data_IF_649663499371
#
_entry.id   IF_649663499371
#
_cell.length_a   1.000
_cell.length_b   1.000
_cell.length_c   1.000
_cell.angle_alpha   90.00
_cell.angle_beta   90.00
_cell.angle_gamma   90.00
#
_symmetry.space_group_name_H-M   'P 1'
#
loop_
_entity.id
_entity.type
_entity.pdbx_description
1 polymer ?
#
# COMPACT_ATOMS: atom_id res chain seq x y z
N UNK A 1 2.47 -4.21 2.01
CA UNK A 1 3.57 -4.33 2.11
C UNK A 1 3.66 -4.18 3.59
N UNK A 2 4.72 -4.68 4.41
CA UNK A 2 4.58 -3.78 5.90
C UNK A 2 4.72 -2.61 6.53
N UNK A 3 6.10 -1.92 5.91
CA UNK A 3 6.57 -0.92 6.01
C UNK A 3 5.81 0.14 5.39
N UNK A 4 5.09 -0.16 4.39
CA UNK A 4 3.57 0.86 4.04
C UNK A 4 2.70 0.86 4.84
N UNK A 5 2.30 -0.23 5.46
CA UNK A 5 1.05 -0.06 6.43
C UNK A 5 1.86 0.80 7.80
N UNK A 6 3.07 0.79 8.30
CA UNK A 6 3.48 1.46 8.86
C UNK A 6 3.62 2.64 8.66
N UNK A 7 4.26 3.62 7.38
CA UNK A 7 3.68 4.33 7.07
C UNK A 7 2.48 5.19 6.68
N UNK A 8 1.21 4.11 6.64
CA UNK A 8 -0.23 4.93 6.50
C UNK A 8 -0.26 5.16 7.85
N UNK A 9 0.00 4.43 8.92
CA UNK A 9 0.06 4.85 10.35
C UNK A 9 0.86 6.25 10.85
N UNK A 10 2.05 6.57 10.75
CA UNK A 10 2.92 7.48 10.66
C UNK A 10 2.68 8.77 10.21
N UNK A 11 1.96 8.62 9.03
CA UNK A 11 1.93 9.90 8.26
C UNK A 11 0.41 9.80 6.86
N UNK A 12 -0.45 9.29 7.69
CA UNK A 12 -1.50 8.91 6.79
C UNK A 12 -1.54 8.50 5.16
N UNK A 13 -2.56 8.97 4.68
CA UNK A 13 -2.97 9.02 3.23
C UNK A 13 -1.83 9.64 2.08
N UNK A 14 -1.39 10.40 2.43
CA UNK A 14 -0.31 11.41 1.72
C UNK A 14 0.56 10.74 1.63
N UNK A 15 1.28 10.59 2.98
CA UNK A 15 2.20 9.71 2.94
C UNK A 15 2.87 8.44 1.83
N UNK A 16 1.25 7.70 2.07
CA UNK A 16 1.34 6.14 1.52
C UNK A 16 1.55 6.66 -0.15
N UNK A 17 0.89 8.03 -0.10
CA UNK A 17 0.52 7.73 -1.96
C UNK A 17 2.17 8.10 -2.36
N UNK A 18 2.80 9.19 -1.95
CA UNK A 18 4.12 9.70 -2.09
C UNK A 18 5.14 8.44 -1.77
N UNK A 19 5.00 7.35 -1.21
CA UNK A 19 5.95 6.08 -1.07
C UNK A 19 5.69 4.88 -2.22
N UNK A 20 4.26 5.06 -2.45
CA UNK A 20 4.08 4.16 -3.53
C UNK A 20 4.23 4.82 -5.16
N UNK A 21 4.16 6.00 -5.43
CA UNK A 21 4.93 6.86 -6.05
C UNK A 21 6.25 6.40 -6.47
N UNK A 22 6.97 6.02 -5.34
CA UNK A 22 8.45 6.21 -5.63
C UNK A 22 8.80 4.62 -5.64
N UNK A 23 7.73 3.72 -4.78
CA UNK A 23 8.12 2.44 -5.26
C UNK A 23 7.56 1.72 -6.28
N UNK A 24 6.62 2.11 -6.94
CA UNK A 24 5.95 1.37 -8.13
C UNK A 24 7.12 1.29 -9.41
N UNK A 25 7.45 2.69 -9.71
CA UNK A 25 8.56 2.99 -10.70
C UNK A 25 10.11 2.09 -10.48
N UNK A 26 10.02 2.23 -9.18
CA UNK A 26 11.34 1.39 -8.87
C UNK A 26 11.30 -0.07 -8.78
N UNK A 27 10.29 -0.63 -8.43
CA UNK A 27 10.17 -2.08 -8.74
C UNK A 27 9.83 -2.36 -10.22
N UNK A 28 9.05 -2.50 -11.15
CA UNK A 28 8.42 -2.07 -12.37
C UNK A 28 9.35 -1.80 -13.38
N UNK A 29 9.57 -0.46 -13.21
CA UNK A 29 10.03 0.32 -14.43
C UNK A 29 12.14 0.02 -14.69
N UNK A 30 12.61 0.29 -13.35
CA UNK A 30 14.00 -0.01 -13.24
C UNK A 30 14.38 -1.26 -12.73
N UNK A 31 13.51 -2.34 -12.25
CA UNK A 31 13.91 -3.38 -11.91
C UNK A 31 14.29 -3.67 -10.29
N UNK A 32 14.18 -2.40 -9.55
CA UNK A 32 15.08 -2.32 -8.15
C UNK A 32 14.75 -3.12 -6.92
N UNK A 33 15.42 -3.88 -6.26
CA UNK A 33 15.39 -4.84 -5.26
C UNK A 33 14.50 -4.34 -3.96
N UNK A 34 13.22 -3.59 -4.31
CA UNK A 34 12.51 -3.04 -3.61
C UNK A 34 11.51 -4.36 -2.21
N UNK A 35 12.27 -5.42 -2.90
CA UNK A 35 11.71 -6.37 -1.54
C UNK A 35 12.99 -6.78 -0.53
N UNK A 36 14.40 -6.30 -0.53
CA UNK A 36 15.13 -6.14 0.14
C UNK A 36 15.24 -4.91 1.04
N UNK A 37 15.83 -4.81 2.38
CA UNK A 37 16.05 -3.88 3.19
C UNK A 37 16.45 -2.16 2.79
N UNK A 38 17.21 -2.53 2.24
CA UNK A 38 18.47 -1.54 1.68
C UNK A 38 17.59 -0.70 0.26
N UNK A 39 16.95 -1.49 -0.79
CA UNK A 39 16.30 -1.14 -1.87
C UNK A 39 14.84 -0.48 -1.23
N UNK A 40 14.18 -0.84 -0.49
CA UNK A 40 13.04 -0.75 0.42
C UNK A 40 13.01 0.86 0.97
N UNK A 41 14.58 0.91 1.74
CA UNK A 41 14.49 1.88 2.61
C UNK A 41 15.12 3.16 1.71
N UNK A 42 15.69 2.99 0.41
CA UNK A 42 16.02 3.91 -0.49
C UNK A 42 14.50 5.02 -1.14
N UNK A 43 13.33 3.88 -1.43
CA UNK A 43 12.41 4.02 -1.70
C UNK A 43 11.84 5.01 -1.04
N UNK A 44 11.96 4.73 0.33
CA UNK A 44 11.27 5.46 1.71
C UNK A 44 11.70 6.66 1.73
N UNK A 45 12.75 6.96 2.04
CA UNK A 45 13.87 7.62 2.32
C UNK A 45 13.58 8.80 1.13
N UNK A 46 14.07 8.68 -0.21
CA UNK A 46 13.51 9.90 -1.36
C UNK A 46 12.25 9.78 -1.32
N UNK A 47 11.08 9.24 -0.90
CA UNK A 47 9.41 9.91 -0.67
C UNK A 47 9.25 10.96 0.86
N UNK A 48 10.15 10.64 1.68
CA UNK A 48 9.73 10.83 2.90
C UNK A 48 10.57 11.57 3.91
N UNK A 49 11.96 11.25 3.67
CA UNK A 49 13.31 12.03 4.23
C UNK A 49 14.04 10.50 5.47
N UNK A 50 14.98 10.66 5.47
CA UNK A 50 15.52 9.62 5.93
C UNK A 50 14.83 8.92 7.67
N UNK A 51 14.64 9.96 8.31
CA UNK A 51 13.90 9.75 9.94
C UNK A 51 12.56 9.01 9.67
N UNK A 52 11.59 9.69 8.73
CA UNK A 52 10.40 9.06 8.94
C UNK A 52 11.02 8.09 8.04
N UNK A 53 11.61 7.41 6.90
CA UNK A 53 11.81 6.26 6.90
C UNK A 53 12.10 5.32 7.87
N UNK A 54 13.05 5.64 8.40
CA UNK A 54 13.97 4.87 9.67
C UNK A 54 12.96 4.40 10.67
N UNK A 55 11.95 5.50 10.74
CA UNK A 55 10.46 4.75 11.95
C UNK A 55 9.70 4.17 11.44
N UNK A 56 9.10 4.27 9.42
CA UNK A 56 8.22 3.08 9.47
C UNK A 56 9.05 1.45 9.24
N UNK A 57 10.58 2.01 9.02
CA UNK A 57 10.96 0.06 8.80
C UNK A 57 11.31 0.24 10.64
N UNK A 58 11.47 0.43 11.77
CA UNK A 58 11.33 0.00 12.72
C UNK A 58 9.66 -0.32 13.30
N UNK A 59 8.81 0.18 13.03
CA UNK A 59 7.51 0.12 12.88
C UNK A 59 6.67 -1.44 12.46
N UNK A 60 7.31 -1.67 10.98
CA UNK A 60 7.15 -2.75 10.44
C UNK A 60 6.88 -3.78 10.88
N UNK A 61 7.70 -4.81 11.64
CA UNK A 61 7.69 -6.04 11.89
C UNK A 61 6.38 -6.02 13.38
N UNK A 62 6.00 -4.93 13.81
CA UNK A 62 4.92 -4.90 14.77
C UNK A 62 4.03 -4.00 14.02
N UNK A 63 3.19 -2.94 14.32
CA UNK A 63 2.15 -2.41 13.95
C UNK A 63 1.88 -2.43 12.13
N UNK A 64 3.00 -2.58 11.58
CA UNK A 64 3.07 -2.89 10.01
C UNK A 64 2.63 -4.29 9.75
N UNK A 65 3.05 -5.50 10.47
CA UNK A 65 2.91 -6.41 10.07
C UNK A 65 0.85 -6.65 10.44
N UNK A 66 0.74 -6.23 11.81
CA UNK A 66 -0.47 -6.65 12.18
C UNK A 66 -1.61 -5.44 11.19
N UNK A 67 -1.44 -4.56 11.07
CA UNK A 67 -2.47 -3.45 9.84
C UNK A 67 -2.75 -4.43 8.83
N UNK A 68 -1.10 -4.82 8.26
CA UNK A 68 -1.11 -5.89 6.64
C UNK A 68 -2.29 -6.77 7.16
N UNK A 69 -1.73 -7.43 7.89
CA UNK A 69 -2.71 -8.70 8.12
C UNK A 69 -4.46 -8.62 8.36
N UNK A 70 -4.75 -7.55 8.91
CA UNK A 70 -6.14 -7.18 9.27
C UNK A 70 -6.59 -6.35 7.63
N UNK A 71 -5.96 -6.05 6.71
CA UNK A 71 -6.51 -5.64 5.55
C UNK A 71 -6.69 -6.36 4.56
N UNK A 72 -5.51 -7.32 5.21
CA UNK A 72 -5.45 -8.81 4.14
C UNK A 72 -6.95 -9.69 4.56
N UNK A 73 -7.09 -9.82 5.62
CA UNK A 73 -8.44 -10.25 6.12
C UNK A 73 -9.78 -9.98 5.81
N UNK A 74 -9.79 -8.55 5.99
CA UNK A 74 -10.90 -7.98 5.06
C UNK A 74 -10.89 -7.41 3.80
N UNK A 75 -9.73 -7.78 2.96
CA UNK A 75 -9.79 -7.92 1.51
C UNK A 75 -10.50 -9.82 1.05
N UNK A 76 -9.95 -10.44 2.40
CA UNK A 76 -10.64 -11.78 1.52
C UNK A 76 -12.11 -11.90 2.25
N UNK A 77 -12.47 -11.39 3.18
CA UNK A 77 -13.83 -11.26 3.41
C UNK A 77 -15.07 -10.54 3.21
N UNK A 78 -14.55 -9.86 1.97
CA UNK A 78 -14.98 -9.35 0.91
C UNK A 78 -14.99 -9.40 -0.59
N UNK A 79 -14.17 -11.12 -0.56
CA UNK A 79 -14.35 -11.58 -1.57
C UNK A 79 -13.24 -11.72 -3.00
N UNK A 80 -12.37 -10.86 -2.19
CA UNK A 80 -10.97 -10.45 -3.42
C UNK A 80 -10.04 -11.81 -3.44
N UNK A 81 -9.80 -12.15 -4.68
CA UNK A 81 -8.89 -13.31 -5.17
C UNK A 81 -7.75 -12.99 -5.99
N UNK A 82 -7.87 -11.36 -6.27
CA UNK A 82 -6.66 -10.94 -7.24
C UNK A 82 -6.87 -9.66 -6.99
N UNK A 83 -5.51 -9.01 -7.58
CA UNK A 83 -5.26 -7.75 -7.12
C UNK A 83 -5.48 -6.85 -9.00
N UNK A 84 -5.32 -5.73 -8.85
CA UNK A 84 -6.69 -4.81 -7.66
C UNK A 84 -8.08 -5.26 -7.73
N UNK A 85 -8.48 -4.71 -6.41
CA UNK A 85 -9.51 -5.06 -5.74
C UNK A 85 -9.81 -4.17 -5.03
N UNK A 86 -11.51 -3.62 -5.55
CA UNK A 86 -11.77 -2.09 -5.64
C UNK A 86 -13.19 -2.81 -4.65
N UNK A 87 -13.59 -1.72 -3.55
CA UNK A 87 -14.84 -1.94 -3.19
C UNK A 87 -15.42 -0.30 -3.12
N UNK A 88 -16.45 -0.06 -3.64
CA UNK A 88 -16.99 0.99 -4.19
C UNK A 88 -18.19 1.33 -3.19
N UNK A 89 -18.66 2.20 -2.64
CA UNK A 89 -20.04 2.82 -1.78
C UNK A 89 -20.46 3.85 -2.76
N UNK A 90 -21.56 3.68 -3.59
CA UNK A 90 -22.21 4.66 -3.80
C UNK A 90 -23.04 6.19 -2.94
N UNK A 91 -23.52 6.95 -3.52
CA UNK A 91 -24.43 8.08 -2.50
C UNK A 91 -25.35 7.57 -1.75
N UNK A 92 -25.53 6.43 -2.42
CA UNK A 92 -27.12 5.91 -1.84
C UNK A 92 -26.42 4.36 -0.43
N UNK A 93 -25.57 4.73 -0.22
CA UNK A 93 -24.99 3.59 0.53
C UNK A 93 -24.58 1.98 -0.04
N UNK A 94 -25.05 1.88 -1.18
CA UNK A 94 -25.01 0.56 -1.54
C UNK A 94 -23.36 0.51 -2.18
N UNK A 95 -22.89 -1.01 -1.31
CA UNK A 95 -21.20 -1.10 -2.11
C UNK A 95 -20.99 -2.12 -3.61
N UNK A 96 -20.43 -1.90 -4.36
CA UNK A 96 -20.03 -2.72 -5.41
C UNK A 96 -18.73 -2.72 -5.71
N UNK A 97 -18.74 -4.02 -6.17
CA UNK A 97 -17.16 -4.50 -6.31
C UNK A 97 -16.45 -4.64 -7.75
N UNK A 98 -15.23 -4.10 -7.58
CA UNK A 98 -14.73 -4.19 -9.25
C UNK A 98 -13.41 -4.93 -8.83
N UNK A 99 -13.08 -6.03 -9.93
CA UNK A 99 -11.85 -6.35 -9.62
C UNK A 99 -11.10 -6.28 -11.59
N UNK A 100 -9.64 -5.86 -11.41
CA UNK A 100 -9.14 -5.43 -12.38
C UNK A 100 -8.94 -4.12 -12.95
N UNK A 101 -8.28 -3.55 -13.90
CA UNK A 101 -8.15 -2.15 -14.12
C UNK A 101 -9.14 -1.87 -15.19
N UNK A 102 -9.69 -2.71 -15.91
CA UNK A 102 -10.55 -2.72 -17.45
C UNK A 102 -12.21 -2.36 -17.23
N UNK A 103 -12.89 -2.28 -15.30
CA UNK A 103 -13.64 -2.52 -15.94
C UNK A 103 -14.32 -0.86 -15.05
N UNK A 104 -13.73 0.73 -15.37
CA UNK A 104 -13.62 1.67 -14.89
C UNK A 104 -14.57 2.06 -15.72
N UNK A 105 -14.88 1.77 -16.57
CA UNK A 105 -15.58 2.36 -18.04
C UNK A 105 -17.42 2.50 -17.88
N UNK A 106 -17.94 1.76 -16.62
CA UNK A 106 -19.29 1.29 -16.84
C UNK A 106 -20.02 1.88 -15.81
N UNK A 107 -19.30 2.97 -15.27
CA UNK A 107 -20.07 3.95 -13.95
C UNK A 107 -19.74 4.89 -14.14
#
# INVERSE_FOLDING_TARGET
>A
MRALCAVAVLGGQDALIKCLDELYPAYWVHGKATHEKEGLMACLSKALGEEMARKAMEMAPKEGKELLGKNTDQAFAEGAFGLPWFVAENSKGERDVVWGWTIWRSW
#
